data_IF_366759043118
#
_entry.id   IF_366759043118
#
_cell.length_a   1.000
_cell.length_b   1.000
_cell.length_c   1.000
_cell.angle_alpha   90.00
_cell.angle_beta   90.00
_cell.angle_gamma   90.00
#
_symmetry.space_group_name_H-M   'P 1'
#
loop_
_entity.id
_entity.type
_entity.pdbx_description
1 polymer ?
#
# COMPACT_ATOMS: atom_id res chain seq x y z
N UNK A 1 -12.18 -4.30 -5.04
CA UNK A 1 -11.69 -4.48 -4.18
C UNK A 1 -11.75 -5.51 -3.33
N UNK A 2 -12.84 -6.01 -3.09
CA UNK A 2 -13.23 -7.52 -2.21
C UNK A 2 -12.92 -8.63 -3.22
N UNK A 3 -13.30 -8.66 -4.18
CA UNK A 3 -12.92 -9.46 -5.25
C UNK A 3 -11.72 -10.10 -5.92
N UNK A 4 -11.18 -9.31 -5.77
CA UNK A 4 -9.72 -9.35 -5.75
C UNK A 4 -8.70 -10.15 -4.32
N UNK A 5 -9.24 -9.51 -3.48
CA UNK A 5 -9.03 -10.60 -2.35
C UNK A 5 -8.95 -11.93 -2.00
N UNK A 6 -10.72 -12.07 -2.22
CA UNK A 6 -11.18 -13.45 -2.67
C UNK A 6 -10.32 -14.55 -3.76
N UNK A 7 -9.87 -13.51 -4.84
CA UNK A 7 -9.27 -14.55 -5.77
C UNK A 7 -7.94 -14.55 -5.39
N UNK A 8 -7.22 -14.09 -4.71
CA UNK A 8 -6.07 -13.99 -4.36
C UNK A 8 -5.90 -15.19 -3.21
N UNK A 9 -6.91 -15.01 -1.96
CA UNK A 9 -7.24 -16.27 -1.48
C UNK A 9 -7.80 -17.43 -1.75
N UNK A 10 -8.07 -17.32 -2.76
CA UNK A 10 -8.43 -19.32 -3.41
C UNK A 10 -6.89 -19.42 -3.89
N UNK A 11 -6.32 -18.64 -4.67
CA UNK A 11 -5.10 -18.58 -5.18
C UNK A 11 -3.92 -18.97 -4.49
N UNK A 12 -4.48 -19.17 -2.90
CA UNK A 12 -3.51 -19.71 -1.96
C UNK A 12 -2.29 -18.07 -1.08
N UNK A 13 -2.43 -17.34 -1.94
CA UNK A 13 -2.24 -16.49 -1.08
C UNK A 13 -2.07 -16.23 0.04
N UNK A 14 -1.56 -16.05 1.41
CA UNK A 14 -1.55 -15.72 2.28
C UNK A 14 -2.46 -13.83 2.08
N UNK A 15 -2.67 -13.08 2.75
CA UNK A 15 -3.64 -11.64 2.47
C UNK A 15 -3.87 -11.16 4.30
N UNK A 16 -3.41 -10.11 4.01
CA UNK A 16 -3.42 -9.39 5.27
C UNK A 16 -3.84 -7.37 4.89
N UNK A 17 -4.62 -6.92 5.87
CA UNK A 17 -4.97 -5.52 5.64
C UNK A 17 -4.57 -4.77 6.68
N UNK A 18 -4.27 -3.60 6.53
CA UNK A 18 -4.07 -2.91 7.20
C UNK A 18 -4.55 -2.50 8.45
N UNK A 19 -4.35 -1.80 9.42
CA UNK A 19 -4.90 -1.06 10.78
C UNK A 19 -4.15 -0.24 11.29
N UNK A 20 -4.49 0.77 11.24
CA UNK A 20 -4.51 1.88 12.30
C UNK A 20 -4.76 1.83 13.31
N UNK A 21 -3.50 1.29 14.54
CA UNK A 21 -3.64 1.45 15.45
C UNK A 21 -3.35 2.59 16.28
N UNK A 22 -2.50 3.21 15.97
CA UNK A 22 -2.50 4.64 16.21
C UNK A 22 -2.35 5.59 15.42
N UNK A 23 -2.91 6.97 15.45
CA UNK A 23 -2.86 8.02 14.67
C UNK A 23 -1.42 8.33 14.32
N UNK A 24 -0.91 8.71 13.15
CA UNK A 24 0.27 9.67 12.45
C UNK A 24 1.80 8.58 12.90
N UNK A 25 1.03 7.15 12.86
CA UNK A 25 1.87 6.44 13.16
C UNK A 25 2.04 4.92 11.91
N UNK A 26 2.85 4.50 11.59
CA UNK A 26 2.83 3.16 10.57
C UNK A 26 1.85 2.47 10.79
N UNK A 27 1.57 1.58 9.86
CA UNK A 27 0.32 1.03 9.77
C UNK A 27 1.44 -0.69 10.21
N UNK A 28 -0.14 -1.07 10.68
CA UNK A 28 -0.17 -2.48 11.09
C UNK A 28 -0.97 -3.62 10.25
N UNK A 29 -0.65 -4.70 10.08
CA UNK A 29 -0.97 -5.62 9.34
C UNK A 29 -1.88 -6.88 9.99
N UNK A 30 -2.41 -7.53 9.81
CA UNK A 30 -3.07 -8.31 10.51
C UNK A 30 -4.05 -9.24 9.08
N UNK A 31 -3.90 -10.66 9.42
CA UNK A 31 -4.37 -11.75 8.24
C UNK A 31 -5.56 -11.75 7.99
N UNK A 32 -6.05 -11.49 7.04
CA UNK A 32 -7.30 -11.76 6.51
C UNK A 32 -7.93 -12.72 5.55
N UNK A 33 -9.05 -13.45 6.04
CA UNK A 33 -9.56 -14.66 4.91
C UNK A 33 -11.32 -13.89 5.05
N UNK A 34 -11.56 -15.01 3.69
CA UNK A 34 -13.17 -14.33 3.57
C UNK A 34 -13.72 -14.51 5.31
N UNK A 35 -13.19 -15.29 5.99
CA UNK A 35 -14.50 -15.65 7.22
C UNK A 35 -13.78 -14.62 8.06
N UNK A 36 -12.83 -13.74 7.93
CA UNK A 36 -12.34 -13.18 9.18
C UNK A 36 -13.23 -11.76 9.34
N UNK A 37 -13.56 -11.61 10.42
CA UNK A 37 -14.69 -10.53 10.91
C UNK A 37 -13.86 -8.69 10.88
N UNK A 38 -14.70 -8.06 10.09
CA UNK A 38 -14.36 -6.63 9.77
C UNK A 38 -14.95 -5.99 11.05
N UNK A 39 -14.24 -4.99 11.56
CA UNK A 39 -15.07 -3.88 12.05
C UNK A 39 -14.68 -2.48 11.39
N UNK A 40 -15.60 -1.19 11.87
CA UNK A 40 -15.18 0.03 11.44
C UNK A 40 -13.88 0.54 12.35
N UNK A 41 -12.80 1.15 12.01
CA UNK A 41 -11.65 1.07 12.28
C UNK A 41 -11.31 3.39 12.29
N UNK A 42 -10.13 3.63 12.15
CA UNK A 42 -9.73 4.80 12.32
C UNK A 42 -10.47 5.64 10.96
N UNK A 43 -11.05 6.90 10.97
CA UNK A 43 -11.79 7.14 9.23
C UNK A 43 -12.60 6.28 9.03
N UNK A 44 -13.49 5.55 9.25
CA UNK A 44 -14.53 4.47 9.36
C UNK A 44 -14.32 3.62 8.32
N UNK A 45 -13.17 3.28 8.22
CA UNK A 45 -12.53 2.02 7.05
C UNK A 45 -12.51 0.71 7.89
N UNK A 46 -13.59 0.04 7.06
CA UNK A 46 -13.25 -1.41 7.39
C UNK A 46 -11.48 -2.33 7.75
N UNK A 47 -11.76 -2.68 8.74
CA UNK A 47 -10.22 -3.23 8.99
C UNK A 47 -10.29 -4.91 10.12
N UNK A 48 -9.93 -6.24 9.77
CA UNK A 48 -9.45 -6.87 10.63
C UNK A 48 -9.61 -6.82 12.25
N UNK A 49 -10.06 -7.33 13.16
CA UNK A 49 -9.61 -7.19 14.52
C UNK A 49 -8.45 -7.19 15.25
N UNK A 50 -7.26 -6.96 16.01
CA UNK A 50 -6.57 -6.52 16.07
C UNK A 50 -6.16 -8.20 17.02
N UNK A 51 -6.87 -9.06 17.26
CA UNK A 51 -6.64 -10.73 17.95
C UNK A 51 -6.25 -11.43 16.57
N UNK A 52 -6.27 -10.90 15.46
CA UNK A 52 -6.18 -11.58 14.16
C UNK A 52 -4.25 -11.44 14.05
N UNK A 53 -4.25 -13.04 13.91
CA UNK A 53 -2.41 -12.87 13.52
C UNK A 53 -2.11 -11.71 12.63
N UNK A 54 -1.23 -10.73 12.99
CA UNK A 54 -0.59 -9.89 11.97
C UNK A 54 0.87 -10.68 11.46
N UNK A 55 0.74 -10.37 10.09
CA UNK A 55 1.66 -10.67 8.85
C UNK A 55 2.12 -9.58 8.52
N UNK A 56 3.60 -9.66 8.74
CA UNK A 56 4.90 -8.84 7.71
C UNK A 56 4.79 -9.27 6.49
N UNK A 57 3.96 -8.13 5.61
CA UNK A 57 4.07 -8.43 4.07
C UNK A 57 5.02 -8.51 3.19
N UNK A 58 5.13 -9.08 2.23
CA UNK A 58 6.31 -9.13 1.58
C UNK A 58 6.39 -8.55 0.20
N UNK A 59 4.73 -8.07 -0.16
CA UNK A 59 4.08 -7.36 -1.41
C UNK A 59 3.15 -6.25 -1.14
N UNK A 60 3.12 -4.98 -0.91
CA UNK A 60 2.26 -3.84 -0.29
C UNK A 60 1.43 -3.18 -1.58
N UNK A 61 0.24 -3.50 -1.72
CA UNK A 61 -0.78 -3.11 -2.39
C UNK A 61 -1.00 -1.65 -1.50
N UNK A 62 -0.60 -0.51 -2.62
CA UNK A 62 -0.38 0.94 -2.38
C UNK A 62 -1.68 1.97 -2.97
N UNK A 63 -2.64 2.36 -2.26
CA UNK A 63 -3.61 3.25 -2.76
C UNK A 63 -3.28 4.87 -3.52
N UNK A 64 -3.11 4.85 -4.49
CA UNK A 64 -2.06 6.03 -4.90
C UNK A 64 -3.36 6.96 -6.10
N UNK A 65 -3.48 8.24 -5.46
CA UNK A 65 -4.49 9.15 -5.91
C UNK A 65 -3.70 10.07 -7.45
N UNK A 66 -2.47 10.13 -7.41
CA UNK A 66 -1.63 10.44 -8.42
C UNK A 66 -0.27 9.75 -8.15
N UNK A 67 0.38 9.50 -9.64
CA UNK A 67 1.70 9.06 -9.92
C UNK A 67 2.75 9.64 -10.78
N UNK A 68 4.13 9.43 -10.65
CA UNK A 68 4.90 10.06 -11.88
C UNK A 68 5.81 8.53 -12.61
N UNK A 69 6.01 8.78 -13.69
CA UNK A 69 6.77 7.62 -14.03
C UNK A 69 7.94 6.75 -13.31
N UNK A 70 8.36 8.21 -12.60
CA UNK A 70 9.24 7.89 -11.80
C UNK A 70 9.13 6.79 -10.66
N UNK A 71 8.19 6.56 -10.24
CA UNK A 71 7.16 6.03 -8.92
C UNK A 71 6.84 6.77 -7.97
N UNK A 72 7.29 7.86 -7.97
CA UNK A 72 6.77 8.47 -6.84
C UNK A 72 5.10 9.07 -6.87
N UNK A 73 4.41 9.02 -5.33
CA UNK A 73 3.15 8.78 -5.82
C UNK A 73 2.46 9.87 -5.08
N UNK A 74 1.47 10.79 -5.18
CA UNK A 74 0.84 11.27 -4.28
C UNK A 74 -0.87 11.00 -3.36
N UNK A 75 -0.62 10.49 -2.50
CA UNK A 75 -1.65 9.78 -1.59
C UNK A 75 -2.64 10.80 -1.05
N UNK A 76 -3.68 10.29 -0.18
CA UNK A 76 -4.81 10.98 0.37
C UNK A 76 -3.66 11.72 1.46
N UNK A 77 -3.01 12.30 1.67
CA UNK A 77 -2.24 13.49 2.22
C UNK A 77 -1.88 13.33 4.26
N UNK A 78 -2.18 11.63 4.48
CA UNK A 78 -2.25 11.27 5.74
C UNK A 78 -0.36 10.36 6.02
N UNK A 79 0.09 10.07 5.13
CA UNK A 79 1.36 9.90 5.29
C UNK A 79 1.76 7.98 5.51
N UNK A 80 0.22 7.24 6.33
CA UNK A 80 0.15 6.16 6.56
C UNK A 80 1.60 5.52 5.87
N UNK A 81 1.36 5.40 4.29
CA UNK A 81 1.59 4.01 3.48
C UNK A 81 3.53 4.35 3.85
N UNK A 82 3.59 5.64 3.52
CA UNK A 82 5.39 6.51 3.68
C UNK A 82 6.00 6.30 5.10
N UNK A 83 5.51 6.49 5.76
CA UNK A 83 5.65 5.55 7.53
C UNK A 83 5.82 4.29 7.25
N UNK A 84 4.87 3.66 6.78
CA UNK A 84 4.94 2.15 7.10
C UNK A 84 6.15 1.82 6.31
N UNK A 85 6.69 2.38 5.18
CA UNK A 85 7.34 1.85 4.31
C UNK A 85 9.03 1.94 4.70
N UNK A 86 9.31 3.02 5.25
CA UNK A 86 9.83 3.78 6.52
C UNK A 86 10.57 2.63 7.68
N UNK A 87 9.43 2.61 8.27
CA UNK A 87 9.49 1.80 9.82
C UNK A 87 9.94 0.29 9.18
N UNK A 88 9.74 -0.41 8.01
CA UNK A 88 9.64 -1.47 7.51
C UNK A 88 11.08 -1.59 7.38
N UNK A 89 11.84 -0.51 6.26
CA UNK A 89 12.83 -0.62 5.53
C UNK A 89 14.53 -0.49 6.55
N UNK A 90 13.82 0.24 8.11
CA UNK A 90 14.75 0.48 9.26
C UNK A 90 14.88 -0.85 9.84
N UNK A 91 13.75 -1.83 9.65
CA UNK A 91 13.76 -3.26 10.36
C UNK A 91 14.24 -4.46 9.25
N UNK A 92 15.12 -3.72 8.30
CA UNK A 92 15.78 -4.55 7.41
C UNK A 92 14.89 -5.42 6.17
N UNK A 93 13.44 -4.78 6.44
CA UNK A 93 12.62 -5.50 5.63
C UNK A 93 11.81 -4.43 4.26
N UNK A 94 12.06 -4.86 2.92
CA UNK A 94 11.79 -3.72 1.70
C UNK A 94 10.86 -4.63 1.14
N UNK A 95 9.50 -5.12 1.35
CA UNK A 95 8.58 -5.49 0.52
C UNK A 95 8.25 -4.48 -0.42
N UNK A 96 7.92 -5.21 -1.45
CA UNK A 96 7.99 -4.73 -3.10
C UNK A 96 6.48 -4.03 -3.16
N UNK A 97 6.21 -2.50 -3.37
CA UNK A 97 5.31 -1.64 -3.38
C UNK A 97 5.24 -1.46 -4.83
N UNK A 98 3.65 -1.85 -4.77
CA UNK A 98 2.58 -1.84 -5.94
C UNK A 98 1.94 -0.12 -5.69
N UNK A 99 1.70 0.14 -6.66
CA UNK A 99 0.69 1.52 -6.71
C UNK A 99 -0.73 1.10 -7.33
N UNK A 100 -1.92 1.08 -6.89
CA UNK A 100 -2.97 0.99 -7.73
C UNK A 100 -3.63 2.34 -7.64
N UNK A 101 -4.05 2.56 -9.23
CA UNK A 101 -4.70 3.94 -9.36
C UNK A 101 -4.94 4.03 -10.44
N UNK A 102 -5.69 5.00 -11.43
CA UNK A 102 -6.47 4.96 -12.63
C UNK A 102 -5.67 5.90 -13.51
N UNK A 103 -5.81 5.91 -14.40
CA UNK A 103 -4.95 6.27 -15.78
C UNK A 103 -4.69 7.88 -15.41
N UNK A 104 -5.82 8.45 -15.22
CA UNK A 104 -6.16 9.91 -14.87
C UNK A 104 -4.84 10.70 -13.95
N UNK A 105 -4.83 9.50 -12.91
CA UNK A 105 -3.25 10.05 -12.05
C UNK A 105 -2.25 10.22 -12.40
N UNK A 106 -2.10 10.01 -13.66
CA UNK A 106 -0.95 10.22 -13.97
C UNK A 106 -0.40 12.09 -14.35
N UNK A 107 0.80 12.18 -13.50
CA UNK A 107 1.36 13.50 -13.08
C UNK A 107 2.00 14.09 -13.97
N UNK A 108 1.21 14.83 -15.27
CA UNK A 108 2.57 15.31 -16.30
C UNK A 108 3.08 16.85 -15.49
N UNK A 109 4.10 16.75 -16.33
CA UNK A 109 5.21 17.84 -15.86
C UNK A 109 5.81 17.45 -14.21
N UNK A 110 6.20 18.89 -13.99
CA UNK A 110 6.82 19.04 -12.44
C UNK A 110 6.38 18.60 -11.24
N UNK A 111 6.63 17.53 -10.90
CA UNK A 111 6.61 17.05 -9.59
C UNK A 111 7.66 17.13 -8.21
N UNK A 112 7.35 17.93 -7.31
CA UNK A 112 8.80 17.20 -6.00
C UNK A 112 8.09 16.84 -4.94
N UNK A 113 8.10 15.56 -5.24
CA UNK A 113 7.98 14.91 -3.86
C UNK A 113 8.72 15.08 -2.89
N UNK A 114 8.03 15.52 -1.25
CA UNK A 114 8.68 15.20 -0.19
C UNK A 114 10.03 14.83 0.20
N UNK A 115 10.66 15.20 1.16
CA UNK A 115 12.01 14.18 1.21
C UNK A 115 11.63 13.31 1.64
N UNK A 116 10.51 12.95 2.78
CA UNK A 116 10.47 11.57 3.68
C UNK A 116 9.43 10.32 2.63
N UNK A 117 9.51 10.65 1.60
CA UNK A 117 8.15 10.20 0.10
C UNK A 117 9.08 8.88 -0.27
N UNK A 118 8.67 7.75 0.15
CA UNK A 118 9.50 6.78 -0.48
C UNK A 118 9.05 6.65 -1.76
N UNK A 119 9.52 6.29 -3.04
CA UNK A 119 9.14 5.85 -3.92
C UNK A 119 8.24 4.27 -4.30
N UNK A 120 7.55 4.09 -5.22
CA UNK A 120 6.90 2.76 -5.42
C UNK A 120 7.86 1.84 -6.72
N UNK A 121 7.68 0.42 -6.23
CA UNK A 121 8.18 -0.34 -6.74
C UNK A 121 7.96 -0.27 -8.52
N UNK A 122 5.94 -0.54 -8.51
CA UNK A 122 5.43 -0.61 -9.88
C UNK A 122 4.31 0.38 -9.60
N UNK A 123 3.53 0.44 -10.59
CA UNK A 123 2.05 1.59 -10.35
C UNK A 123 1.61 0.62 -11.72
N UNK A 124 -0.13 -0.02 -11.19
CA UNK A 124 -0.48 -0.82 -12.06
C UNK A 124 -2.07 0.30 -12.20
N UNK A 125 -2.61 0.24 -13.66
CA UNK A 125 -3.38 1.45 -13.58
C UNK A 125 -4.16 0.10 -14.57
N UNK A 126 -5.45 0.49 -14.70
CA UNK A 126 -6.48 -0.36 -16.41
C UNK A 126 -5.77 -0.20 -17.52
N UNK A 127 -5.03 0.72 -17.83
CA UNK A 127 -3.94 1.00 -18.92
C UNK A 127 -2.66 -0.25 -18.77
N UNK A 128 -2.10 -0.45 -17.68
CA UNK A 128 -1.35 -1.50 -17.68
C UNK A 128 -0.11 -0.89 -16.62
N UNK A 129 1.33 -1.43 -16.70
CA UNK A 129 1.95 -1.25 -15.49
C UNK A 129 3.18 -0.14 -15.88
N UNK A 130 3.56 0.55 -14.96
CA UNK A 130 4.41 1.48 -15.03
C UNK A 130 5.64 0.71 -14.26
N UNK A 131 6.53 0.49 -14.45
CA UNK A 131 7.92 0.14 -13.73
C UNK A 131 9.41 0.87 -13.88
N UNK A 132 9.14 2.01 -12.62
CA UNK A 132 9.92 2.63 -13.22
C UNK A 132 11.57 2.30 -12.92
N UNK A 133 12.97 3.16 -13.26
CA UNK A 133 13.82 2.53 -13.79
C UNK A 133 14.98 2.38 -12.03
N UNK A 134 14.59 1.09 -12.12
CA UNK A 134 15.56 0.74 -10.79
C UNK A 134 17.03 1.47 -10.56
N UNK A 135 17.54 1.68 -11.62
CA UNK A 135 19.15 2.40 -11.94
C UNK A 135 19.06 4.18 -11.21
N UNK A 136 17.83 4.63 -10.84
CA UNK A 136 17.89 5.36 -10.57
C UNK A 136 17.53 5.63 -8.82
N UNK A 137 17.09 4.48 -8.19
CA UNK A 137 17.27 4.43 -6.71
C UNK A 137 18.74 4.84 -5.99
#
# INVERSE_FOLDING_TARGET
MISLLHDLHTLGHDISLPVIEQLDAPLHFYRWSPDTPLRRGAFNIPEPQVDTPALQPSLILVPTLGYTRDGHRLGYGKGYYDRTLHALARQGHNPVSVGIGWDEGLINGSYLPAAHDMPLDAIVTPGGWIVPDTQQR
#
